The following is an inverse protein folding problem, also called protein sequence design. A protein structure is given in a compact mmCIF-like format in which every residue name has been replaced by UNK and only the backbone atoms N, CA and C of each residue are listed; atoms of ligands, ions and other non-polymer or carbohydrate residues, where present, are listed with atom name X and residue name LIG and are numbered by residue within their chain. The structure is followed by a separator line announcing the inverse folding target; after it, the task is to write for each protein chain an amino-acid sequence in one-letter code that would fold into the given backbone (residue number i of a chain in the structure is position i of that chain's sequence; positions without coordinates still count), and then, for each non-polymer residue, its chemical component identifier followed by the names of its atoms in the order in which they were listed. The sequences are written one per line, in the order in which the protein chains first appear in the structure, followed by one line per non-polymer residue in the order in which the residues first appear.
data_IF_960075485664
#
_entry.id   IF_960075485664
#
_cell.length_a   1.000
_cell.length_b   1.000
_cell.length_c   1.000
_cell.angle_alpha   90.00
_cell.angle_beta   90.00
_cell.angle_gamma   90.00
#
_symmetry.space_group_name_H-M   'P 1'
#
loop_
_entity.id
_entity.type
_entity.pdbx_description
1 polymer ?
#
# COMPACT_ATOMS: atom_id res chain seq x y z
N UNK A 1 16.50 0.67 -23.19
CA UNK A 1 15.92 1.55 -22.22
C UNK A 1 16.78 2.51 -21.16
N UNK A 2 16.66 3.97 -21.47
CA UNK A 2 17.75 5.26 -20.91
C UNK A 2 16.78 5.04 -19.50
N UNK A 3 17.54 5.01 -18.08
CA UNK A 3 16.83 4.94 -16.57
C UNK A 3 17.62 6.32 -15.81
N UNK A 4 16.95 6.65 -15.17
CA UNK A 4 17.35 7.66 -14.53
C UNK A 4 16.70 7.24 -13.06
N UNK A 5 17.92 7.20 -12.13
CA UNK A 5 17.66 7.06 -10.84
C UNK A 5 18.37 7.89 -9.68
N UNK A 6 17.10 8.31 -9.04
CA UNK A 6 17.44 9.16 -7.47
C UNK A 6 17.26 8.74 -6.35
N UNK A 7 17.61 9.30 -5.27
CA UNK A 7 17.66 8.81 -3.56
C UNK A 7 17.10 10.11 -2.84
N UNK A 8 17.26 11.34 -3.51
CA UNK A 8 16.77 12.50 -3.37
C UNK A 8 15.52 12.42 -2.68
N UNK A 9 14.35 12.91 -1.73
CA UNK A 9 12.90 12.70 -1.74
C UNK A 9 12.62 13.97 -2.36
N UNK A 10 13.00 14.99 -2.27
CA UNK A 10 12.61 16.50 -2.93
C UNK A 10 12.77 16.52 -4.52
N UNK A 11 13.47 15.69 -5.36
CA UNK A 11 13.67 15.15 -6.52
C UNK A 11 12.65 14.04 -6.88
N UNK A 12 12.04 13.08 -5.81
CA UNK A 12 11.23 12.39 -5.69
C UNK A 12 9.85 12.73 -5.90
N UNK A 13 10.06 13.34 -5.25
CA UNK A 13 8.71 14.46 -4.97
C UNK A 13 8.43 15.23 -6.14
N UNK A 14 9.00 15.89 -7.07
CA UNK A 14 9.37 16.51 -8.10
C UNK A 14 8.43 15.94 -9.31
N UNK A 15 9.23 14.34 -9.53
CA UNK A 15 9.13 13.69 -10.24
C UNK A 15 7.65 12.75 -10.45
N UNK A 16 7.37 12.91 -9.44
CA UNK A 16 6.29 12.11 -8.85
C UNK A 16 4.49 12.91 -8.90
N UNK A 17 5.20 14.19 -8.82
CA UNK A 17 4.09 14.93 -9.43
C UNK A 17 3.97 15.60 -10.85
N UNK A 18 4.63 15.67 -11.25
CA UNK A 18 4.78 16.12 -12.84
C UNK A 18 4.11 15.12 -13.58
N UNK A 19 3.50 15.27 -14.48
CA UNK A 19 2.52 14.63 -15.17
C UNK A 19 3.64 14.34 -16.58
N UNK A 20 4.68 14.92 -16.62
CA UNK A 20 5.55 13.96 -18.14
C UNK A 20 6.36 12.90 -17.64
N UNK A 21 6.43 12.66 -16.50
CA UNK A 21 6.90 11.50 -15.84
C UNK A 21 5.18 10.70 -15.59
N UNK A 22 4.35 10.66 -15.77
CA UNK A 22 3.57 9.69 -15.54
C UNK A 22 3.01 8.60 -16.86
N UNK A 23 3.39 9.13 -17.90
CA UNK A 23 3.41 8.05 -18.66
C UNK A 23 3.84 6.51 -18.52
N UNK A 24 3.07 5.28 -18.94
CA UNK A 24 3.91 3.98 -18.50
C UNK A 24 3.79 3.32 -20.05
N UNK A 25 4.79 3.64 -20.29
CA UNK A 25 4.95 2.17 -21.57
C UNK A 25 4.41 1.17 -21.65
N UNK A 26 3.34 0.26 -22.38
CA UNK A 26 3.09 -0.91 -22.53
C UNK A 26 4.02 -1.94 -22.94
N UNK A 27 3.37 -2.80 -21.80
CA UNK A 27 4.59 -4.08 -21.34
C UNK A 27 3.78 -5.23 -22.53
N UNK A 28 4.64 -6.06 -23.29
CA UNK A 28 4.58 -7.02 -23.90
C UNK A 28 3.87 -8.31 -22.96
N UNK A 29 4.40 -8.04 -21.87
CA UNK A 29 3.80 -9.29 -20.54
C UNK A 29 2.31 -8.85 -19.96
N UNK A 30 2.32 -7.75 -20.40
CA UNK A 30 0.82 -7.12 -20.17
C UNK A 30 -0.31 -6.92 -21.10
N UNK A 31 0.66 -6.84 -22.61
CA UNK A 31 -0.55 -7.45 -23.36
C UNK A 31 -1.15 -8.80 -23.24
N UNK A 32 0.16 -9.77 -23.47
CA UNK A 32 -0.05 -11.41 -22.94
C UNK A 32 -1.30 -11.50 -22.27
N UNK A 33 -1.27 -10.87 -21.39
CA UNK A 33 -1.76 -11.49 -19.64
C UNK A 33 -2.94 -10.28 -19.91
N UNK A 34 -3.30 -10.06 -20.98
CA UNK A 34 -4.39 -8.83 -21.24
C UNK A 34 -4.99 -7.85 -20.21
N UNK A 35 -3.90 -7.57 -19.62
CA UNK A 35 -3.80 -6.37 -18.60
C UNK A 35 -3.89 -5.08 -18.93
N UNK A 36 -3.49 -5.10 -20.42
CA UNK A 36 -3.42 -3.55 -20.87
C UNK A 36 -4.31 -2.63 -20.73
N UNK A 37 -5.72 -2.98 -20.80
CA UNK A 37 -6.85 -1.79 -20.15
C UNK A 37 -6.52 -1.80 -18.47
N UNK A 38 -6.04 -2.78 -17.58
CA UNK A 38 -5.95 -2.43 -16.10
C UNK A 38 -5.23 -1.17 -15.61
N UNK A 39 -6.03 -0.85 -14.17
CA UNK A 39 -5.93 0.58 -13.98
C UNK A 39 -4.28 0.79 -13.97
N UNK A 40 -3.33 -0.45 -13.36
CA UNK A 40 -1.90 0.05 -13.14
C UNK A 40 -1.30 -0.18 -14.44
N UNK A 41 -1.73 -0.39 -15.43
CA UNK A 41 -1.15 -0.81 -16.89
C UNK A 41 -0.96 0.09 -17.93
N UNK A 42 -2.66 1.07 -17.72
CA UNK A 42 -3.40 1.43 -18.65
C UNK A 42 -1.82 2.99 -19.09
N UNK A 43 -1.74 3.37 -20.27
CA UNK A 43 -0.93 4.38 -20.39
C UNK A 43 -1.50 5.82 -19.73
N UNK A 44 -0.80 6.79 -19.63
CA UNK A 44 -1.39 8.18 -18.85
C UNK A 44 -2.33 8.49 -20.55
N UNK A 45 -3.67 8.80 -19.82
CA UNK A 45 -4.72 9.67 -21.03
C UNK A 45 -5.82 10.12 -19.95
N UNK A 46 -6.50 10.64 -20.82
CA UNK A 46 -8.07 10.03 -20.42
C UNK A 46 -8.84 9.38 -19.72
N UNK A 47 -8.24 8.01 -20.24
CA UNK A 47 -9.04 6.71 -19.44
C UNK A 47 -8.46 6.05 -18.63
N UNK A 48 -7.64 6.63 -18.29
CA UNK A 48 -6.90 6.12 -16.67
C UNK A 48 -7.48 7.11 -16.10
N UNK A 49 -7.13 8.38 -16.02
CA UNK A 49 -7.71 9.40 -15.78
C UNK A 49 -9.22 9.08 -15.27
N UNK A 50 -10.09 8.64 -15.93
CA UNK A 50 -11.46 8.10 -15.64
C UNK A 50 -11.85 6.86 -14.98
N UNK A 51 -10.75 6.38 -14.99
CA UNK A 51 -10.59 4.86 -14.48
C UNK A 51 -10.23 4.69 -12.62
N UNK A 52 -9.00 5.85 -12.62
CA UNK A 52 -8.66 6.75 -11.16
C UNK A 52 -9.66 7.26 -10.34
N UNK A 53 -10.79 7.93 -11.25
CA UNK A 53 -11.65 8.62 -10.53
C UNK A 53 -13.05 7.78 -10.26
N UNK A 54 -13.62 6.77 -10.98
CA UNK A 54 -14.23 5.63 -10.69
C UNK A 54 -13.58 5.01 -9.22
N UNK A 55 -12.77 4.41 -9.38
CA UNK A 55 -11.52 3.93 -8.40
C UNK A 55 -11.80 4.60 -6.89
N UNK A 56 -11.23 5.93 -6.96
CA UNK A 56 -11.11 6.88 -5.74
C UNK A 56 -12.93 6.67 -5.37
N UNK A 57 -13.70 7.15 -6.28
CA UNK A 57 -14.96 7.51 -5.88
C UNK A 57 -16.16 6.44 -5.16
N UNK A 58 -15.76 5.21 -6.05
CA UNK A 58 -16.82 3.66 -5.57
C UNK A 58 -15.43 3.21 -4.93
N UNK A 59 -14.40 2.48 -4.96
CA UNK A 59 -13.53 1.68 -4.24
C UNK A 59 -12.67 2.13 -3.13
N UNK A 60 -12.18 3.42 -3.07
CA UNK A 60 -11.57 4.20 -1.97
C UNK A 60 -11.89 5.06 -1.47
N UNK A 61 -13.34 5.32 -1.36
CA UNK A 61 -13.62 6.54 -0.59
C UNK A 61 -14.20 5.86 1.00
N UNK A 62 -13.92 7.25 1.73
CA UNK A 62 -13.72 6.50 3.06
C UNK A 62 -15.24 6.08 3.34
N UNK A 63 -16.33 6.17 2.88
CA UNK A 63 -17.60 4.96 2.94
C UNK A 63 -16.81 3.60 2.80
N UNK A 64 -16.60 3.64 1.66
CA UNK A 64 -16.15 1.51 1.26
C UNK A 64 -15.33 1.36 2.01
N UNK A 65 -14.20 2.34 2.33
CA UNK A 65 -13.12 1.94 3.51
C UNK A 65 -13.47 1.27 5.20
N UNK A 66 -14.40 1.57 5.73
CA UNK A 66 -14.78 1.98 6.44
C UNK A 66 -15.82 0.59 6.64
N UNK A 67 -16.25 0.43 5.39
CA UNK A 67 -17.41 -0.84 5.70
C UNK A 67 -16.63 -2.33 5.56
N UNK A 68 -15.39 -2.25 4.43
CA UNK A 68 -14.94 -2.66 4.98
C UNK A 68 -13.87 -3.50 5.88
N UNK A 69 -13.60 -2.51 7.33
CA UNK A 69 -12.63 -2.61 8.18
C UNK A 69 -12.90 -4.26 8.43
N UNK A 70 -14.22 -4.29 9.23
CA UNK A 70 -14.54 -5.86 9.85
C UNK A 70 -14.09 -6.14 9.11
N UNK A 71 -14.25 -6.74 7.81
CA UNK A 71 -14.00 -7.99 6.70
C UNK A 71 -12.14 -8.12 6.97
N UNK A 72 -11.52 -6.76 6.75
CA UNK A 72 -10.14 -7.36 6.76
C UNK A 72 -9.66 -7.39 8.19
N UNK A 73 -10.12 -7.40 9.58
CA UNK A 73 -9.59 -7.24 10.98
C UNK A 73 -9.95 -9.16 10.82
N UNK A 74 -10.75 -9.44 10.50
CA UNK A 74 -11.74 -10.64 10.29
C UNK A 74 -10.04 -11.58 9.65
N UNK A 75 -9.94 -11.08 8.53
CA UNK A 75 -8.86 -12.33 7.46
C UNK A 75 -7.30 -11.71 8.34
N UNK A 76 -6.84 -10.52 8.87
CA UNK A 76 -6.09 -10.18 9.13
C UNK A 76 -5.53 -11.54 10.80
N UNK A 77 -7.09 -11.40 11.75
CA UNK A 77 -7.27 -12.50 12.70
C UNK A 77 -6.69 -14.07 12.37
N UNK A 78 -7.64 -14.16 11.17
CA UNK A 78 -7.74 -15.72 10.66
C UNK A 78 -6.49 -15.89 10.60
N UNK A 79 -5.46 -15.01 9.78
CA UNK A 79 -3.92 -15.26 8.81
C UNK A 79 -3.14 -15.43 10.25
N UNK A 80 -3.59 -14.78 11.53
CA UNK A 80 -2.48 -15.01 12.82
C UNK A 80 -3.09 -16.19 13.33
N UNK A 81 -4.24 -16.27 13.81
CA UNK A 81 -4.27 -18.16 14.42
C UNK A 81 -3.91 -18.81 13.69
N UNK A 82 -4.14 -18.69 12.07
CA UNK A 82 -2.92 -19.99 10.83
C UNK A 82 -1.88 -19.97 11.40
N UNK A 83 -0.91 -18.89 11.52
CA UNK A 83 0.27 -18.67 11.49
C UNK A 83 0.25 -19.58 13.00
N UNK A 84 -0.09 -19.08 14.12
CA UNK A 84 -0.11 -19.32 15.60
C UNK A 84 -0.13 -21.21 15.73
N UNK A 85 -1.16 -21.62 15.33
CA UNK A 85 -1.81 -23.03 14.89
C UNK A 85 -0.32 -24.05 14.21
N UNK A 86 -0.12 -23.23 12.87
CA UNK A 86 0.57 -23.46 12.21
C UNK A 86 2.30 -23.98 13.32
N UNK A 87 2.68 -22.94 14.10
CA UNK A 87 4.13 -22.80 14.67
C UNK A 87 3.60 -23.99 15.68
N UNK A 88 2.54 -23.59 16.61
CA UNK A 88 1.94 -24.58 17.78
C UNK A 88 2.33 -25.91 17.73
N UNK A 89 1.58 -26.53 16.32
CA UNK A 89 1.72 -27.58 15.70
C UNK A 89 2.51 -28.57 15.26
N UNK A 90 3.85 -27.63 15.11
CA UNK A 90 5.00 -28.38 14.78
C UNK A 90 6.29 -28.81 15.60
N UNK A 91 6.05 -28.95 16.80
CA UNK A 91 6.84 -29.60 17.62
C UNK A 91 6.57 -29.08 18.91
N UNK A 92 6.38 -30.06 19.64
CA UNK A 92 6.04 -29.90 21.37
C UNK A 92 7.28 -29.24 21.99
N UNK A 93 7.39 -29.23 23.03
CA UNK A 93 8.67 -29.31 24.19
C UNK A 93 9.42 -27.89 23.97
N UNK A 94 9.07 -26.92 24.65
CA UNK A 94 9.74 -25.85 25.54
C UNK A 94 9.43 -24.29 24.86
N UNK A 95 8.22 -23.75 25.72
CA UNK A 95 8.21 -22.71 26.19
C UNK A 95 8.87 -22.05 25.02
N UNK A 96 8.38 -21.28 24.15
CA UNK A 96 8.57 -20.00 23.08
C UNK A 96 7.53 -19.26 23.17
N UNK A 97 7.27 -18.67 24.26
CA UNK A 97 6.52 -17.13 23.93
C UNK A 97 6.66 -16.51 23.63
N UNK A 98 5.33 -16.25 22.75
CA UNK A 98 5.33 -15.10 21.45
C UNK A 98 5.19 -13.18 21.75
N UNK A 99 6.22 -13.41 21.90
CA UNK A 99 6.38 -11.96 22.28
C UNK A 99 5.71 -11.28 21.06
N UNK A 100 4.32 -11.03 21.64
CA UNK A 100 3.12 -10.03 20.95
C UNK A 100 4.24 -8.59 20.96
N UNK A 101 5.14 -8.17 20.08
CA UNK A 101 5.30 -6.92 19.73
C UNK A 101 4.17 -6.01 19.44
N UNK A 102 2.85 -5.85 20.23
CA UNK A 102 1.88 -5.24 19.31
C UNK A 102 1.56 -4.35 20.48
N UNK A 103 1.93 -2.99 19.74
CA UNK A 103 1.27 -2.00 20.19
C UNK A 103 1.51 -1.57 21.60
N UNK A 104 2.86 -1.34 22.33
CA UNK A 104 3.17 -0.21 23.36
C UNK A 104 4.85 0.71 23.33
N UNK A 105 5.15 0.68 21.84
CA UNK A 105 6.54 1.33 22.07
C UNK A 105 6.31 2.31 20.41
N UNK A 106 5.29 2.54 19.51
CA UNK A 106 4.91 3.73 19.14
C UNK A 106 4.28 4.62 19.53
N UNK A 107 5.04 5.39 20.62
CA UNK A 107 4.04 6.60 21.09
C UNK A 107 4.94 7.65 21.73
N UNK A 108 5.81 7.85 21.65
CA UNK A 108 7.41 9.13 22.16
C UNK A 108 8.02 9.18 21.32
N UNK A 109 7.92 9.11 20.05
CA UNK A 109 9.30 9.53 19.36
C UNK A 109 8.78 10.83 17.83
N UNK A 110 7.35 10.57 18.07
CA UNK A 110 6.45 11.49 16.96
C UNK A 110 6.45 12.73 17.12
N UNK A 111 6.21 13.35 18.75
CA UNK A 111 5.95 14.13 19.36
C UNK A 111 6.86 15.53 19.13
N UNK A 112 8.56 15.45 18.82
CA UNK A 112 9.25 16.47 19.41
C UNK A 112 9.38 17.24 17.92
N UNK A 113 8.67 17.01 16.41
CA UNK A 113 9.02 17.87 15.88
C UNK A 113 7.36 18.22 14.80
N UNK A 114 6.80 19.46 16.04
CA UNK A 114 6.16 20.39 14.95
C UNK A 114 6.87 21.78 15.45
N UNK A 115 7.49 22.14 14.58
CA UNK A 115 7.82 23.43 14.31
C UNK A 115 6.55 24.51 14.78
N UNK A 116 6.29 25.45 15.19
CA UNK A 116 5.10 26.66 15.29
C UNK A 116 4.75 27.05 13.85
N UNK A 117 3.38 26.64 14.05
CA UNK A 117 2.22 27.73 13.29
C UNK A 117 1.40 28.22 14.23
N UNK A 118 2.51 29.69 14.97
CA UNK A 118 0.99 30.77 15.62
C UNK A 118 0.81 31.26 14.28
N UNK A 119 -0.65 31.63 13.41
CA UNK A 119 -1.29 32.79 12.95
C UNK A 119 -2.52 32.39 13.23
#
# INVERSE_FOLDING_TARGET
TRVIVTCNPDVAKEILNSSVFADRPVKESAYSLMFNRAIGFAPYGVYWRTLRRIAATHLFCPKQIKAYKAYRFEIANQNIDHCYWNFVGSGGGSEAQPRCVCASHVDRSWAHHRPNLQA
#
